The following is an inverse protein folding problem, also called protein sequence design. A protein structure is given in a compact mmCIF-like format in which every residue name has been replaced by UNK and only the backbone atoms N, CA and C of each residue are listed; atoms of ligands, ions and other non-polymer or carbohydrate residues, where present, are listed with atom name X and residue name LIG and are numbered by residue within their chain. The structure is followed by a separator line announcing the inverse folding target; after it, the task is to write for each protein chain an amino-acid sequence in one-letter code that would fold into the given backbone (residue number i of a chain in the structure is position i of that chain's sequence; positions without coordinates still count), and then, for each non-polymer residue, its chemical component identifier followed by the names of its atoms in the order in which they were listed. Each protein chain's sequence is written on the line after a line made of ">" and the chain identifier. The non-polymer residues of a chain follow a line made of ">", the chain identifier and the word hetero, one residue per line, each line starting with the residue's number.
data_IF_118711113509
#
_entry.id   IF_118711113509
#
_cell.length_a   1.000
_cell.length_b   1.000
_cell.length_c   1.000
_cell.angle_alpha   90.00
_cell.angle_beta   90.00
_cell.angle_gamma   90.00
#
_symmetry.space_group_name_H-M   'P 1'
#
loop_
_entity.id
_entity.type
_entity.pdbx_description
1 polymer ?
#
# COMPACT_ATOMS: atom_id res chain seq x y z
N UNK A 1 -22.03 -12.55 -5.90
CA UNK A 1 -20.58 -11.70 -4.59
C UNK A 1 -19.54 -12.15 -5.57
N UNK A 2 -18.90 -12.93 -6.07
CA UNK A 2 -17.63 -13.01 -6.70
C UNK A 2 -17.22 -11.73 -7.23
N UNK A 3 -18.03 -11.68 -8.44
CA UNK A 3 -17.89 -10.13 -9.48
C UNK A 3 -17.89 -8.89 -8.78
N UNK A 4 -18.64 -8.60 -7.86
CA UNK A 4 -18.11 -7.88 -6.72
C UNK A 4 -16.76 -7.81 -6.30
N UNK A 5 -16.65 -9.07 -5.51
CA UNK A 5 -15.47 -9.05 -4.99
C UNK A 5 -14.35 -9.12 -5.65
N UNK A 6 -14.40 -9.27 -7.12
CA UNK A 6 -13.13 -9.01 -8.17
C UNK A 6 -13.22 -7.94 -8.65
N UNK A 7 -13.86 -7.08 -8.64
CA UNK A 7 -14.08 -5.74 -9.20
C UNK A 7 -13.61 -4.97 -8.40
N UNK A 8 -13.35 -4.75 -6.94
CA UNK A 8 -12.47 -4.44 -5.64
C UNK A 8 -11.28 -4.68 -5.46
N UNK A 9 -10.95 -5.91 -6.11
CA UNK A 9 -9.20 -6.20 -6.05
C UNK A 9 -8.93 -6.18 -6.91
N UNK A 10 -9.49 -5.74 -8.16
CA UNK A 10 -8.54 -5.53 -9.36
C UNK A 10 -8.88 -3.91 -8.99
N UNK A 11 -9.53 -2.96 -8.73
CA UNK A 11 -9.58 -1.63 -8.67
C UNK A 11 -8.63 -1.45 -7.35
N UNK A 12 -8.45 -2.20 -6.10
CA UNK A 12 -7.30 -2.02 -5.28
C UNK A 12 -6.32 -1.80 -5.90
N UNK A 13 -5.97 -3.24 -6.94
CA UNK A 13 -4.70 -3.36 -7.70
C UNK A 13 -4.24 -2.70 -8.20
N UNK A 14 -5.20 -2.11 -8.85
CA UNK A 14 -4.41 -0.51 -9.91
C UNK A 14 -4.09 0.74 -9.56
N UNK A 15 -5.06 0.72 -8.18
CA UNK A 15 -4.66 2.15 -7.36
C UNK A 15 -3.32 1.92 -6.56
N UNK A 16 -3.76 0.98 -5.69
CA UNK A 16 -2.08 0.19 -4.67
C UNK A 16 -1.05 0.02 -5.57
N UNK A 17 -1.44 -0.84 -6.40
CA UNK A 17 0.32 -1.32 -7.11
C UNK A 17 1.55 -0.28 -7.66
N UNK A 18 0.87 0.93 -8.38
CA UNK A 18 1.66 1.77 -8.83
C UNK A 18 2.23 2.62 -7.71
N UNK A 19 1.06 2.63 -6.24
CA UNK A 19 1.88 3.53 -5.19
C UNK A 19 3.05 2.72 -4.83
N UNK A 20 2.93 1.19 -4.43
CA UNK A 20 3.99 0.26 -3.86
C UNK A 20 4.95 0.54 -4.88
N UNK A 21 5.42 0.25 -6.19
CA UNK A 21 6.54 0.74 -7.25
C UNK A 21 7.36 1.95 -6.68
N UNK A 22 6.42 3.12 -6.27
CA UNK A 22 7.37 3.97 -6.18
C UNK A 22 7.69 4.20 -4.75
N UNK A 23 7.11 3.51 -3.65
CA UNK A 23 7.42 3.64 -2.30
C UNK A 23 8.81 2.45 -2.26
N UNK A 24 8.55 1.19 -2.99
CA UNK A 24 10.41 0.70 -3.10
C UNK A 24 11.10 1.10 -3.84
N UNK A 25 10.87 2.17 -5.20
CA UNK A 25 11.89 2.78 -5.33
C UNK A 25 12.80 3.41 -4.54
N UNK A 26 11.99 4.52 -3.64
CA UNK A 26 11.93 5.56 -2.51
C UNK A 26 12.74 4.60 -1.25
N UNK A 27 13.02 3.18 -1.39
CA UNK A 27 13.52 2.73 -0.28
C UNK A 27 12.39 2.90 1.15
N UNK A 28 10.89 3.07 1.20
CA UNK A 28 10.18 3.16 1.82
C UNK A 28 9.37 1.91 1.94
N UNK A 29 9.67 0.45 1.86
CA UNK A 29 8.78 -0.24 2.20
C UNK A 29 8.16 -0.75 3.05
N UNK A 30 8.33 -0.59 4.38
CA UNK A 30 7.80 -0.29 5.43
C UNK A 30 6.92 0.71 5.95
N UNK A 31 6.73 1.74 5.23
CA UNK A 31 5.78 2.76 4.93
C UNK A 31 4.26 2.09 4.92
N UNK A 32 4.07 1.34 4.24
CA UNK A 32 2.70 0.15 4.08
C UNK A 32 2.42 0.32 5.29
N UNK A 33 2.93 -0.59 6.47
CA UNK A 33 2.98 -1.38 6.89
C UNK A 33 2.79 -0.14 8.87
N UNK A 34 3.73 0.31 8.65
CA UNK A 34 3.73 1.71 9.60
C UNK A 34 2.37 2.77 9.40
N UNK A 35 2.12 2.90 8.25
CA UNK A 35 1.08 4.16 7.92
C UNK A 35 -0.61 2.96 8.57
N UNK A 36 -0.41 1.60 8.24
CA UNK A 36 -1.54 0.56 8.61
C UNK A 36 -1.93 0.55 9.69
N UNK A 37 -0.91 0.89 11.13
CA UNK A 37 -1.37 0.72 12.22
C UNK A 37 -1.01 2.60 12.81
N UNK A 38 -0.97 3.34 11.91
CA UNK A 38 -0.97 4.85 12.30
C UNK A 38 -2.28 5.58 11.94
N UNK A 39 -3.53 4.61 11.43
CA UNK A 39 -4.67 4.83 11.30
C UNK A 39 -5.71 4.31 12.26
N UNK A 40 -4.79 3.52 13.12
CA UNK A 40 -6.08 2.79 14.26
C UNK A 40 -6.40 4.18 15.10
N UNK A 41 -5.77 4.75 15.59
CA UNK A 41 -5.77 6.31 16.59
C UNK A 41 -7.41 6.94 16.19
N UNK A 42 -6.94 7.15 14.88
CA UNK A 42 -8.18 8.33 14.39
C UNK A 42 -9.34 7.38 14.21
N UNK A 43 -8.96 6.16 13.45
CA UNK A 43 -9.99 5.03 13.30
C UNK A 43 -11.04 5.02 14.67
N UNK A 44 -10.33 4.59 15.69
CA UNK A 44 -11.03 4.40 17.17
C UNK A 44 -11.70 5.78 17.65
N UNK A 45 -11.16 6.89 17.38
CA UNK A 45 -11.85 7.98 17.57
C UNK A 45 -13.02 8.22 16.95
N UNK A 46 -12.99 8.08 15.72
CA UNK A 46 -13.81 8.15 15.07
C UNK A 46 -15.45 7.05 15.11
N UNK A 47 -15.07 5.79 15.63
CA UNK A 47 -15.83 4.90 16.64
C UNK A 47 -15.90 5.41 17.85
N UNK A 48 -15.98 6.26 18.55
CA UNK A 48 -16.32 6.67 19.71
C UNK A 48 -16.92 8.25 19.37
N UNK A 49 -17.15 8.32 18.65
CA UNK A 49 -18.23 9.41 18.38
C UNK A 49 -19.30 8.87 17.46
N UNK A 50 -19.02 8.17 16.65
CA UNK A 50 -20.40 7.69 15.79
C UNK A 50 -20.65 6.49 15.88
N UNK A 51 -19.86 5.68 16.54
CA UNK A 51 -20.31 4.31 16.57
C UNK A 51 -19.81 3.40 15.32
N UNK A 52 -20.44 2.34 15.39
CA UNK A 52 -20.10 1.48 13.82
C UNK A 52 -20.21 2.47 12.44
N UNK A 53 -19.99 3.57 12.33
CA UNK A 53 -20.17 4.68 11.06
C UNK A 53 -18.83 4.35 10.18
N UNK A 54 -19.29 3.70 9.47
CA UNK A 54 -17.75 3.49 8.69
C UNK A 54 -17.14 4.59 7.99
N UNK A 55 -18.10 5.89 7.44
CA UNK A 55 -17.40 7.14 6.81
C UNK A 55 -17.18 7.57 8.39
N UNK A 56 -17.22 7.90 9.81
CA UNK A 56 -16.50 8.26 10.81
C UNK A 56 -15.22 7.76 10.94
N UNK A 57 -15.50 6.64 10.74
CA UNK A 57 -13.78 5.66 11.07
C UNK A 57 -12.91 5.99 9.96
N UNK A 58 -13.44 5.79 8.82
CA UNK A 58 -12.62 6.45 7.50
C UNK A 58 -11.88 7.46 7.41
N UNK A 59 -12.74 9.06 7.63
CA UNK A 59 -12.14 10.03 7.47
C UNK A 59 -11.20 10.43 9.31
N UNK A 60 -11.65 9.73 10.31
CA UNK A 60 -10.75 9.61 11.62
C UNK A 60 -9.53 9.15 11.25
N UNK A 61 -9.44 7.66 10.75
CA UNK A 61 -8.01 7.33 10.29
C UNK A 61 -7.62 8.00 9.24
N UNK A 62 -7.91 8.67 8.15
CA UNK A 62 -7.55 9.29 7.20
C UNK A 62 -6.14 10.62 7.42
N UNK A 63 -7.54 11.84 8.74
CA UNK A 63 -6.77 12.24 9.10
C UNK A 63 -5.75 12.14 9.93
N UNK A 64 -5.73 10.94 11.09
CA UNK A 64 -4.61 10.19 11.60
C UNK A 64 -3.67 10.04 10.75
N UNK A 65 -3.68 9.40 9.80
CA UNK A 65 -2.35 8.55 9.13
C UNK A 65 -1.99 9.76 7.92
N UNK A 66 -2.89 11.00 7.63
CA UNK A 66 -2.25 12.19 7.01
C UNK A 66 -1.21 13.04 8.38
N UNK A 67 -1.82 13.04 9.35
CA UNK A 67 -1.28 13.65 10.53
C UNK A 67 0.71 12.64 11.11
N UNK A 68 0.42 12.00 11.16
CA UNK A 68 1.37 11.09 11.43
C UNK A 68 2.07 10.63 10.00
N UNK A 69 1.73 10.66 8.78
CA UNK A 69 3.18 11.20 7.53
C UNK A 69 3.62 12.58 7.48
N UNK A 70 2.79 13.34 7.83
CA UNK A 70 3.16 14.93 7.75
C UNK A 70 4.32 14.99 8.94
N UNK A 71 4.23 14.61 10.00
CA UNK A 71 5.01 14.88 11.24
C UNK A 71 6.22 14.14 10.97
N UNK A 72 6.26 12.72 10.64
CA UNK A 72 7.49 12.19 10.05
C UNK A 72 7.83 12.75 8.87
N UNK A 73 7.41 13.01 7.68
CA UNK A 73 8.20 13.81 6.75
C UNK A 73 8.89 15.01 7.46
N UNK A 74 8.55 15.73 8.27
CA UNK A 74 8.64 16.87 8.72
C UNK A 74 10.09 17.09 9.28
N UNK A 75 9.86 15.65 10.53
CA UNK A 75 10.70 15.17 10.85
C UNK A 75 11.85 15.03 10.61
N UNK A 76 11.88 14.48 9.40
CA UNK A 76 12.76 13.53 9.00
C UNK A 76 13.69 14.97 7.62
N UNK A 77 13.20 16.07 7.48
CA UNK A 77 13.31 17.27 6.75
C UNK A 77 14.06 18.25 7.65
N UNK A 78 13.49 18.11 9.52
CA UNK A 78 14.23 18.87 9.93
C UNK A 78 15.37 18.79 11.09
N UNK A 79 15.71 16.82 10.85
CA UNK A 79 16.57 16.24 11.77
C UNK A 79 17.50 15.40 10.29
N UNK A 80 18.50 14.66 10.72
CA UNK A 80 19.54 13.71 10.31
C UNK A 80 18.97 12.32 9.93
N UNK A 81 17.49 12.11 10.88
CA UNK A 81 16.68 10.47 10.65
C UNK A 81 16.25 10.70 9.67
N UNK A 82 16.45 9.40 9.05
CA UNK A 82 16.06 8.83 7.40
C UNK A 82 14.04 8.70 8.15
N UNK A 83 13.61 8.87 6.70
CA UNK A 83 12.10 9.09 6.85
C UNK A 83 11.23 7.94 7.56
N UNK A 84 11.82 6.68 6.94
CA UNK A 84 11.32 5.60 7.71
C UNK A 84 11.72 5.17 9.20
N UNK A 85 12.81 5.40 9.55
CA UNK A 85 12.89 5.77 11.24
C UNK A 85 11.77 6.60 11.92
N UNK A 86 11.67 7.80 11.40
CA UNK A 86 10.51 8.64 11.89
C UNK A 86 9.33 7.75 11.61
N UNK A 87 9.22 7.61 10.90
CA UNK A 87 7.65 6.75 10.10
C UNK A 87 7.40 5.60 11.55
N UNK A 88 8.79 4.60 11.36
CA UNK A 88 8.73 4.01 12.66
C UNK A 88 8.46 4.06 14.44
N UNK A 89 8.61 5.35 14.24
CA UNK A 89 9.06 5.63 16.00
C UNK A 89 7.02 6.53 15.77
N UNK A 90 6.51 7.29 14.87
CA UNK A 90 5.30 7.43 15.05
C UNK A 90 4.07 6.62 14.71
N UNK A 91 4.51 5.40 13.78
CA UNK A 91 3.54 4.46 13.79
C UNK A 91 3.83 3.66 15.51
N UNK A 92 4.77 3.56 16.29
CA UNK A 92 4.46 3.00 17.18
C UNK A 92 3.74 3.57 18.28
N UNK A 93 4.16 5.26 18.43
CA UNK A 93 3.22 5.79 19.27
C UNK A 93 1.62 6.24 18.90
N UNK A 94 1.73 5.79 17.46
CA UNK A 94 0.29 5.95 16.93
C UNK A 94 -0.78 4.55 17.47
N UNK A 95 0.56 3.38 17.09
CA UNK A 95 -0.14 2.28 17.73
C UNK A 95 -0.90 2.10 19.20
N UNK A 96 0.27 3.04 20.16
CA UNK A 96 0.00 2.49 21.72
C UNK A 96 -0.81 3.48 22.04
N UNK A 97 -1.35 4.68 21.55
CA UNK A 97 -2.48 5.67 21.29
C UNK A 97 -3.72 4.98 20.81
N UNK A 98 -3.79 4.39 20.21
CA UNK A 98 -4.91 3.78 19.59
C UNK A 98 -5.73 2.43 20.34
N UNK A 99 -4.85 1.38 20.65
CA UNK A 99 -4.85 0.36 21.69
C UNK A 99 -5.64 0.88 22.98
N UNK A 100 -4.57 2.15 23.67
CA UNK A 100 -4.86 2.77 24.55
C UNK A 100 -6.20 2.81 24.55
N UNK A 101 -6.96 3.43 23.81
CA UNK A 101 -8.18 4.54 23.64
C UNK A 101 -9.44 3.37 23.41
N UNK A 102 -8.75 1.82 22.95
CA UNK A 102 -9.71 1.02 22.77
C UNK A 102 -9.94 0.34 23.93
N UNK A 103 -8.55 -0.08 25.04
CA UNK A 103 -8.50 -0.43 26.21
C UNK A 103 -9.37 0.01 27.47
N UNK A 104 -9.05 1.36 27.41
CA UNK A 104 -9.67 2.37 28.61
C UNK A 104 -11.23 2.10 28.27
N UNK A 105 -12.09 2.36 27.16
CA UNK A 105 -13.58 1.79 26.51
C UNK A 105 -14.09 1.02 26.83
N UNK A 106 -13.29 -0.19 27.18
CA UNK A 106 -13.92 -1.74 27.15
C UNK A 106 -14.61 -2.02 25.79
N UNK A 107 -14.25 -1.72 25.05
CA UNK A 107 -14.76 -2.62 23.76
C UNK A 107 -14.35 -3.76 22.99
N UNK A 108 -15.38 -4.40 22.98
CA UNK A 108 -15.07 -6.19 22.68
C UNK A 108 -14.36 -5.83 20.96
N UNK A 109 -14.57 -5.23 20.88
CA UNK A 109 -14.18 -4.90 18.91
C UNK A 109 -13.38 -6.06 18.63
N UNK A 110 -13.81 -6.98 17.70
CA UNK A 110 -12.81 -8.25 17.64
C UNK A 110 -11.88 -7.62 16.41
N UNK A 111 -10.63 -7.73 17.17
CA UNK A 111 -9.57 -6.88 16.18
C UNK A 111 -9.04 -7.55 14.84
N UNK A 112 -9.24 -8.76 15.61
CA UNK A 112 -8.89 -10.12 14.19
C UNK A 112 -10.09 -9.77 13.29
N UNK A 113 -11.50 -9.45 13.28
CA UNK A 113 -12.48 -9.28 12.26
C UNK A 113 -12.03 -7.57 11.56
N UNK A 114 -11.63 -6.66 12.11
CA UNK A 114 -10.70 -5.46 11.78
C UNK A 114 -9.44 -5.87 10.96
N UNK A 115 -8.35 -7.01 11.26
CA UNK A 115 -7.02 -7.40 10.36
C UNK A 115 -7.56 -7.86 9.48
N UNK A 116 -8.57 -8.63 9.12
CA UNK A 116 -8.29 -9.55 7.96
C UNK A 116 -10.09 -9.27 6.82
N UNK A 117 -10.47 -8.50 7.49
CA UNK A 117 -11.92 -7.78 6.95
C UNK A 117 -12.31 -9.06 5.88
N UNK A 118 -13.68 -8.20 5.51
CA UNK A 118 -14.55 -9.51 4.52
C UNK A 118 -14.89 -9.14 3.04
N UNK A 119 -13.63 -9.50 2.34
CA UNK A 119 -13.74 -9.30 1.00
C UNK A 119 -14.60 -9.71 0.45
N UNK A 120 -16.00 -11.02 0.44
CA UNK A 120 -16.77 -11.34 0.23
C UNK A 120 -17.78 -10.98 0.33
N UNK A 121 -17.74 -9.95 1.14
CA UNK A 121 -18.96 -9.12 1.98
C UNK A 121 -19.24 -7.77 1.33
N UNK A 122 -18.53 -7.08 -0.14
CA UNK A 122 -18.23 -5.87 -0.13
C UNK A 122 -19.95 -5.37 -1.01
N UNK A 123 -20.22 -4.18 -0.11
CA UNK A 123 -21.45 -4.09 -1.01
C UNK A 123 -21.33 -2.52 -1.42
N UNK A 124 -22.12 -2.31 -2.28
CA UNK A 124 -21.90 -1.33 -3.39
C UNK A 124 -21.40 0.00 -3.04
N UNK A 125 -21.68 0.92 -2.07
CA UNK A 125 -21.21 1.84 -1.21
C UNK A 125 -19.43 1.93 -1.38
N UNK A 126 -18.81 0.12 -0.93
CA UNK A 126 -17.53 0.14 -0.47
C UNK A 126 -16.82 -0.28 -1.81
N UNK A 127 -17.96 -0.27 -2.99
CA UNK A 127 -17.02 -0.70 -4.18
C UNK A 127 -16.94 0.63 -4.82
N UNK A 128 -17.44 1.68 -4.57
CA UNK A 128 -17.85 3.08 -5.37
C UNK A 128 -16.68 3.95 -4.45
N UNK A 129 -16.25 3.56 -3.16
CA UNK A 129 -15.41 4.35 -2.67
C UNK A 129 -13.81 3.73 -2.93
N UNK A 130 -13.90 2.27 -2.95
CA UNK A 130 -12.57 1.74 -3.93
C UNK A 130 -12.47 1.91 -5.30
N UNK A 131 -13.59 1.99 -6.10
CA UNK A 131 -13.21 2.85 -7.49
C UNK A 131 -12.58 4.28 -7.77
N UNK A 132 -13.28 4.97 -6.85
CA UNK A 132 -12.93 6.41 -6.86
C UNK A 132 -12.01 6.91 -6.30
N UNK A 133 -11.88 6.20 -4.94
CA UNK A 133 -10.07 6.14 -4.67
C UNK A 133 -8.98 5.77 -5.65
N UNK A 134 -8.93 4.60 -6.45
CA UNK A 134 -8.15 4.23 -7.52
C UNK A 134 -8.11 4.99 -8.54
N UNK A 135 -9.51 5.55 -8.85
CA UNK A 135 -9.31 6.69 -9.79
C UNK A 135 -8.39 8.10 -9.54
N UNK A 136 -8.84 8.25 -8.05
CA UNK A 136 -7.78 9.46 -7.35
C UNK A 136 -6.73 9.37 -7.10
N UNK A 137 -6.30 8.16 -7.05
CA UNK A 137 -4.78 7.66 -7.11
C UNK A 137 -3.96 7.47 -8.29
N UNK A 138 -4.65 7.27 -9.31
CA UNK A 138 -4.05 7.24 -10.66
C UNK A 138 -4.25 8.50 -11.34
N UNK A 139 -4.97 9.25 -10.93
CA UNK A 139 -5.11 11.00 -11.43
C UNK A 139 -3.60 11.44 -10.86
N UNK A 140 -4.07 11.35 -9.50
CA UNK A 140 -3.04 12.04 -8.49
C UNK A 140 -1.44 11.89 -8.83
N UNK A 141 -1.03 10.36 -8.63
CA UNK A 141 0.20 10.18 -9.34
C UNK A 141 0.49 10.46 -10.82
N UNK A 142 -0.76 10.44 -11.69
CA UNK A 142 -0.40 11.00 -13.33
C UNK A 142 0.26 12.42 -13.40
N UNK A 143 -0.27 13.18 -12.23
CA UNK A 143 -0.37 15.05 -12.20
C UNK A 143 1.32 14.81 -11.17
N UNK A 144 1.24 14.04 -10.18
CA UNK A 144 3.26 13.66 -9.66
C UNK A 144 3.93 13.16 -10.18
N UNK A 145 3.25 12.55 -11.36
CA UNK A 145 4.70 11.68 -12.27
C UNK A 145 5.96 11.66 -12.10
N UNK A 146 6.35 12.86 -13.30
CA UNK A 146 7.52 13.93 -13.19
C UNK A 146 8.14 14.41 -11.97
N UNK A 147 7.84 15.15 -11.01
CA UNK A 147 8.36 15.33 -10.22
C UNK A 147 8.58 14.12 -8.97
N UNK A 148 7.68 13.06 -9.33
CA UNK A 148 8.02 11.99 -8.07
C UNK A 148 9.16 10.76 -8.89
N UNK A 149 8.80 11.10 -10.05
CA UNK A 149 10.21 10.26 -10.74
C UNK A 149 11.80 10.77 -10.58
N UNK A 150 11.62 12.28 -10.72
CA UNK A 150 13.12 13.12 -10.56
C UNK A 150 13.54 12.86 -9.09
N UNK A 151 12.28 12.59 -8.01
CA UNK A 151 12.98 12.89 -6.80
C UNK A 151 13.54 11.18 -6.62
N UNK A 152 12.92 10.70 -6.93
CA UNK A 152 13.24 9.04 -6.83
C UNK A 152 15.07 8.69 -7.91
N UNK A 153 15.33 9.53 -8.66
CA UNK A 153 16.55 9.14 -9.22
C UNK A 153 17.66 10.43 -8.88
N UNK A 154 17.50 11.58 -8.46
CA UNK A 154 18.40 12.71 -7.89
C UNK A 154 17.51 13.72 -7.19
N UNK A 155 16.93 13.90 -5.54
CA UNK A 155 16.41 14.63 -4.93
C UNK A 155 17.20 15.66 -4.92
N UNK A 156 18.47 15.76 -4.71
CA UNK A 156 19.40 17.07 -4.98
C UNK A 156 19.05 18.36 -6.21
N UNK A 157 18.70 17.35 -7.63
CA UNK A 157 18.61 17.86 -8.53
C UNK A 157 17.18 18.28 -8.39
N UNK A 158 16.09 17.75 -8.34
CA UNK A 158 14.84 18.11 -8.34
C UNK A 158 15.10 19.47 -7.00
N UNK A 159 15.76 19.67 -6.21
CA UNK A 159 15.67 20.51 -5.76
C UNK A 159 16.28 21.46 -5.62
N UNK A 160 17.41 21.71 -6.83
CA UNK A 160 17.68 22.86 -7.22
C UNK A 160 17.34 23.56 -8.44
N UNK A 161 16.48 22.66 -9.09
CA UNK A 161 15.81 22.79 -10.63
C UNK A 161 14.34 23.52 -10.31
N UNK A 162 13.43 22.85 -9.20
CA UNK A 162 12.34 23.17 -9.01
C UNK A 162 11.85 22.79 -7.48
N UNK A 163 10.75 23.32 -7.02
CA UNK A 163 10.24 23.71 -5.82
C UNK A 163 8.72 22.62 -5.52
N UNK A 164 8.55 22.31 -6.85
CA UNK A 164 7.68 20.95 -6.96
C UNK A 164 7.70 19.71 -6.14
N UNK A 165 9.46 19.63 -5.52
CA UNK A 165 9.26 18.47 -4.90
C UNK A 165 8.64 17.79 -3.59
N UNK A 166 8.65 19.48 -2.95
CA UNK A 166 8.03 18.88 -1.56
C UNK A 166 6.48 19.06 -1.73
N UNK A 167 5.75 19.57 -2.25
CA UNK A 167 4.41 19.79 -2.48
C UNK A 167 3.95 17.83 -3.86
N UNK A 168 4.97 17.88 -4.29
CA UNK A 168 4.87 16.35 -4.98
C UNK A 168 4.94 15.38 -3.84
N UNK A 169 5.77 15.24 -3.04
CA UNK A 169 5.91 14.14 -1.76
C UNK A 169 4.54 14.16 -0.84
N UNK A 170 4.35 15.11 -0.61
CA UNK A 170 2.96 15.41 0.51
C UNK A 170 2.10 15.27 -0.10
N UNK A 171 1.79 15.49 -1.41
CA UNK A 171 0.69 14.24 -2.26
C UNK A 171 0.79 13.12 -2.54
N UNK A 172 2.11 12.73 -2.44
CA UNK A 172 2.43 11.50 -2.76
C UNK A 172 1.98 10.34 -1.42
N UNK A 173 2.56 11.07 -0.03
CA UNK A 173 2.24 10.24 0.93
C UNK A 173 0.46 10.38 1.26
N UNK A 174 0.00 11.68 0.68
CA UNK A 174 -1.91 11.80 1.01
C UNK A 174 -2.61 9.97 0.45
N UNK A 175 -1.99 10.19 -0.68
CA UNK A 175 -2.31 8.98 -1.49
C UNK A 175 -2.12 8.20 -0.99
N UNK A 176 -1.04 7.65 -0.74
CA UNK A 176 -0.74 6.47 0.28
C UNK A 176 -1.55 5.95 0.81
N UNK A 177 -1.55 6.76 2.19
CA UNK A 177 -2.36 7.10 3.29
C UNK A 177 -4.26 6.43 3.08
N UNK A 178 -4.57 7.59 1.74
CA UNK A 178 -5.71 7.27 0.99
C UNK A 178 -6.00 6.05 0.92
N UNK A 179 -5.05 5.35 0.10
CA UNK A 179 -4.97 3.90 -0.07
C UNK A 179 -5.18 2.85 1.03
N UNK A 180 -4.78 3.15 2.12
CA UNK A 180 -4.76 1.84 3.09
C UNK A 180 -5.57 2.24 3.77
N UNK A 181 -6.27 3.34 3.95
CA UNK A 181 -7.03 3.83 4.81
C UNK A 181 -8.34 3.23 3.92
N UNK A 182 -8.54 3.47 2.39
CA UNK A 182 -10.02 2.80 1.39
C UNK A 182 -9.90 1.18 1.82
N UNK A 183 -8.62 0.52 1.17
CA UNK A 183 -8.10 -0.58 1.35
C UNK A 183 -8.38 -1.58 2.81
N UNK A 184 -7.98 -0.76 4.01
CA UNK A 184 -8.95 -1.14 5.43
C UNK A 184 -10.06 -1.49 5.42
N UNK A 185 -10.72 -0.85 5.07
CA UNK A 185 -11.98 -0.67 5.68
C UNK A 185 -13.01 -1.60 4.21
N UNK A 186 -12.44 -1.60 3.27
CA UNK A 186 -12.94 -2.72 2.31
C UNK A 186 -12.57 -3.88 2.24
N UNK A 187 -11.30 -4.02 2.71
CA UNK A 187 -10.84 -5.66 2.26
C UNK A 187 -9.55 -6.54 3.45
N UNK A 188 -9.67 -5.50 4.66
CA UNK A 188 -8.73 -5.31 5.70
C UNK A 188 -7.39 -5.05 5.45
N UNK A 189 -6.40 -5.07 6.75
CA UNK A 189 -4.95 -4.46 6.60
C UNK A 189 -4.24 -5.16 5.63
N UNK A 190 -4.31 -6.79 5.91
CA UNK A 190 -3.38 -7.54 5.64
C UNK A 190 -3.30 -7.15 4.13
N UNK A 191 -4.77 -7.40 3.21
CA UNK A 191 -4.60 -7.57 1.94
C UNK A 191 -4.51 -5.61 1.52
N UNK A 192 -4.96 -5.17 2.09
CA UNK A 192 -4.12 -3.38 1.43
C UNK A 192 -2.41 -3.50 1.28
N UNK A 193 -2.11 -3.90 2.72
CA UNK A 193 -0.43 -3.60 2.32
C UNK A 193 0.07 -4.85 1.10
N UNK A 194 -0.24 -6.01 1.49
CA UNK A 194 0.40 -7.27 0.56
C UNK A 194 0.15 -6.90 -1.03
N UNK A 195 -0.83 -5.89 -1.40
CA UNK A 195 -1.54 -6.01 -2.67
C UNK A 195 -0.67 -5.04 -3.20
N UNK A 196 -0.37 -3.99 -1.98
CA UNK A 196 0.65 -2.97 -2.68
C UNK A 196 1.75 -3.02 -2.67
N UNK A 197 2.49 -4.01 -2.10
CA UNK A 197 4.06 -4.79 -1.82
C UNK A 197 4.23 -5.49 -2.61
N UNK A 198 3.71 -6.48 -2.61
CA UNK A 198 3.82 -7.58 -2.96
C UNK A 198 3.87 -7.76 -5.12
N UNK A 199 3.23 -7.47 -5.50
CA UNK A 199 3.12 -7.26 -6.94
C UNK A 199 4.19 -5.79 -7.37
N UNK A 200 4.50 -4.73 -6.56
CA UNK A 200 5.66 -3.87 -6.86
C UNK A 200 6.90 -4.64 -6.58
N UNK A 201 7.10 -5.66 -5.61
CA UNK A 201 8.29 -6.38 -5.47
C UNK A 201 8.58 -7.32 -6.73
N UNK A 202 7.24 -7.96 -6.87
CA UNK A 202 7.55 -8.79 -8.37
C UNK A 202 8.08 -8.42 -9.17
N UNK A 203 6.97 -6.93 -10.01
CA UNK A 203 7.34 -5.82 -11.10
C UNK A 203 9.07 -5.86 -11.35
N UNK A 204 9.60 -5.81 -10.01
CA UNK A 204 11.31 -4.96 -10.50
C UNK A 204 12.03 -6.54 -10.75
N UNK A 205 11.93 -7.55 -10.75
CA UNK A 205 12.14 -8.75 -11.32
C UNK A 205 12.07 -8.78 -13.01
N UNK A 206 10.76 -8.19 -13.09
CA UNK A 206 10.63 -7.92 -14.79
C UNK A 206 10.67 -7.24 -15.70
N UNK A 207 10.56 -5.91 -14.92
CA UNK A 207 10.52 -4.52 -15.80
C UNK A 207 12.17 -3.90 -15.43
N UNK A 208 12.37 -2.73 -16.40
CA UNK A 208 13.77 -2.52 -15.80
C UNK A 208 13.76 -0.58 -15.79
N UNK A 209 12.41 -0.33 -16.63
CA UNK A 209 11.82 1.21 -16.52
C UNK A 209 10.91 1.46 -15.74
N UNK A 210 10.59 2.30 -15.64
CA UNK A 210 9.31 2.39 -13.95
C UNK A 210 8.11 2.62 -14.82
N UNK A 211 7.93 2.86 -15.98
CA UNK A 211 6.34 2.82 -16.83
C UNK A 211 6.11 1.13 -16.92
N UNK A 212 6.91 0.08 -17.18
CA UNK A 212 7.14 -1.21 -17.75
C UNK A 212 6.61 -1.70 -15.97
N UNK A 213 7.53 -0.99 -14.75
CA UNK A 213 7.09 -1.49 -13.54
C UNK A 213 5.90 -1.39 -13.09
N UNK A 214 5.34 -0.49 -13.23
CA UNK A 214 3.87 0.29 -13.05
C UNK A 214 2.44 -0.76 -13.29
N UNK A 215 2.92 -1.33 -14.71
CA UNK A 215 2.54 -2.06 -15.88
C UNK A 215 2.09 -3.43 -15.00
N UNK A 216 3.60 -4.19 -15.17
CA UNK A 216 3.27 -5.51 -14.65
C UNK A 216 2.98 -5.15 -12.96
N UNK A 217 3.36 -4.59 -12.13
CA UNK A 217 2.57 -4.20 -10.85
C UNK A 217 1.43 -4.73 -10.85
N UNK A 218 0.52 -3.68 -11.52
CA UNK A 218 -1.13 -4.32 -11.92
C UNK A 218 -1.27 -4.90 -12.60
N UNK A 219 -0.74 -5.95 -13.82
CA UNK A 219 -1.12 -6.91 -13.83
C UNK A 219 -1.13 -8.18 -12.88
N UNK A 220 0.11 -8.22 -12.12
CA UNK A 220 0.39 -8.91 -11.08
C UNK A 220 -0.13 -8.89 -9.85
N UNK A 221 -0.82 -7.70 -9.59
CA UNK A 221 -1.84 -7.41 -8.34
C UNK A 221 -3.31 -8.19 -9.38
N UNK A 222 -3.72 -7.70 -10.10
CA UNK A 222 -4.71 -8.43 -10.64
C UNK A 222 -4.74 -9.72 -11.08
N UNK A 223 -3.59 -10.05 -11.19
CA UNK A 223 -3.74 -11.77 -11.47
C UNK A 223 -4.04 -12.37 -10.26
N UNK A 224 -2.86 -11.79 -8.76
CA UNK A 224 -2.88 -12.31 -7.61
C UNK A 224 -4.62 -12.27 -7.04
N UNK A 225 -5.16 -11.31 -7.10
CA UNK A 225 -6.47 -10.88 -6.90
C UNK A 225 -7.37 -12.30 -7.59
N UNK A 226 -7.34 -11.85 -8.61
CA UNK A 226 -8.20 -13.09 -9.50
C UNK A 226 -7.98 -14.46 -8.82
N UNK A 227 -6.32 -15.00 -8.93
CA UNK A 227 -6.51 -16.18 -8.58
C UNK A 227 -6.25 -16.78 -7.15
N UNK A 228 -6.33 -15.47 -6.28
CA UNK A 228 -6.98 -15.28 -4.60
C UNK A 228 -7.99 -15.63 -4.33
N UNK A 229 -8.91 -15.07 -5.15
CA UNK A 229 -10.19 -15.37 -5.05
C UNK A 229 -10.68 -16.41 -5.71
N UNK A 230 -10.59 -17.45 -6.38
CA UNK A 230 -10.51 -18.43 -6.96
C UNK A 230 -10.19 -19.47 -6.15
N UNK A 231 -9.04 -19.53 -5.28
CA UNK A 231 -8.47 -20.57 -4.20
C UNK A 231 -9.57 -20.52 -2.98
N UNK A 232 -9.57 -19.16 -2.99
CA UNK A 232 -10.45 -18.87 -1.42
C UNK A 232 -11.83 -19.52 -1.79
N UNK A 233 -12.44 -19.69 -2.67
CA UNK A 233 -13.87 -19.97 -2.93
C UNK A 233 -13.56 -21.66 -3.32
N UNK A 234 -12.70 -22.32 -3.91
CA UNK A 234 -12.24 -23.73 -3.80
C UNK A 234 -11.89 -24.35 -2.16
N UNK A 235 -11.29 -23.80 -1.76
CA UNK A 235 -10.31 -23.93 0.09
C UNK A 235 -11.53 -23.50 0.96
N UNK A 236 -11.95 -22.60 0.64
CA UNK A 236 -12.43 -22.21 2.09
C UNK A 236 -11.56 -21.17 2.99
N UNK A 237 -10.77 -20.85 2.56
CA UNK A 237 -9.83 -20.00 2.92
C UNK A 237 -10.18 -19.12 2.99
N UNK A 238 -10.00 -17.94 4.21
CA UNK A 238 -10.15 -16.25 3.88
C UNK A 238 -9.70 -15.77 2.63
N UNK A 239 -10.42 -15.05 2.20
CA UNK A 239 -10.03 -14.32 0.87
C UNK A 239 -8.94 -13.47 0.88
N UNK A 240 -8.71 -12.82 2.00
CA UNK A 240 -7.45 -11.87 2.05
C UNK A 240 -6.06 -12.86 2.20
N UNK A 241 -5.94 -13.28 3.07
CA UNK A 241 -5.15 -14.45 2.94
C UNK A 241 -4.68 -15.40 1.61
N UNK A 242 -5.56 -15.49 1.05
CA UNK A 242 -5.56 -16.69 -0.03
C UNK A 242 -5.35 -15.70 -1.49
N UNK A 243 -5.53 -14.01 -1.54
CA UNK A 243 -4.71 -13.16 -2.74
C UNK A 243 -2.88 -13.08 -1.97
N UNK A 244 -3.06 -12.47 -0.88
CA UNK A 244 -1.56 -12.63 -0.27
C UNK A 244 -0.76 -13.89 -0.85
N UNK A 245 -1.00 -15.35 -0.19
CA UNK A 245 -0.45 -16.62 -0.68
C UNK A 245 -0.14 -16.36 -1.82
N UNK A 246 -1.27 -16.46 -2.97
CA UNK A 246 -0.75 -16.33 -4.39
C UNK A 246 -0.27 -15.29 -4.71
N UNK A 247 -0.10 -14.10 -4.75
CA UNK A 247 1.28 -12.92 -4.72
C UNK A 247 2.35 -13.08 -4.20
N UNK A 248 2.29 -13.82 -2.82
CA UNK A 248 3.87 -14.07 -2.72
C UNK A 248 4.45 -15.17 -3.30
N UNK A 249 3.96 -16.34 -3.75
CA UNK A 249 4.04 -17.21 -4.32
C UNK A 249 4.49 -16.47 -6.09
N UNK A 250 3.75 -16.27 -6.49
CA UNK A 250 4.38 -15.40 -7.59
C UNK A 250 5.71 -14.23 -7.58
N UNK A 251 5.69 -13.39 -6.01
CA UNK A 251 6.41 -12.92 -5.87
C UNK A 251 7.72 -14.02 -5.91
N UNK A 252 7.70 -14.89 -5.32
CA UNK A 252 8.93 -15.93 -4.69
C UNK A 252 9.33 -16.84 -6.30
N UNK A 253 8.64 -17.05 -7.68
CA UNK A 253 8.59 -17.36 -8.40
C UNK A 253 9.30 -15.94 -9.12
N UNK A 254 8.87 -14.40 -9.46
CA UNK A 254 10.31 -13.50 -9.64
C UNK A 254 11.40 -13.59 -9.16
N UNK A 255 11.49 -13.60 -8.28
CA UNK A 255 12.87 -13.77 -7.54
C UNK A 255 13.68 -15.51 -7.96
N UNK A 256 13.65 -15.94 -8.76
CA UNK A 256 13.87 -17.02 -9.06
C UNK A 256 13.82 -17.49 -10.19
N UNK A 257 12.97 -16.80 -11.45
CA UNK A 257 12.85 -16.85 -12.77
C UNK A 257 13.09 -15.57 -13.19
N UNK A 258 12.91 -14.75 -12.49
CA UNK A 258 13.43 -13.07 -13.03
C UNK A 258 13.69 -12.41 -14.41
N UNK A 259 13.26 -11.82 -15.65
CA UNK A 259 14.41 -11.76 -16.60
C UNK A 259 15.45 -10.99 -15.96
N UNK A 260 15.15 -10.03 -14.66
CA UNK A 260 16.08 -8.49 -14.06
C UNK A 260 16.52 -9.10 -12.84
N UNK A 261 17.78 -9.72 -13.04
CA UNK A 261 18.38 -9.98 -11.14
C UNK A 261 17.89 -11.02 -11.22
N UNK A 262 17.06 -12.42 -11.48
CA UNK A 262 16.47 -13.63 -10.67
C UNK A 262 17.56 -14.16 -10.67
N UNK A 263 17.43 -15.03 -9.62
CA UNK A 263 18.37 -15.87 -8.93
C UNK A 263 19.15 -16.79 -9.79
N UNK A 264 18.47 -17.77 -10.84
CA UNK A 264 19.18 -18.46 -11.92
C UNK A 264 19.61 -17.24 -13.18
N UNK A 265 19.72 -16.71 -12.89
CA UNK A 265 20.16 -15.44 -14.70
C UNK A 265 21.64 -15.39 -13.25
N UNK A 266 21.73 -15.51 -12.35
CA UNK A 266 23.17 -15.35 -11.57
C UNK A 266 23.87 -16.26 -10.99
N UNK A 267 23.56 -17.77 -11.40
CA UNK A 267 23.97 -19.05 -11.16
C UNK A 267 24.67 -19.22 -12.78
N UNK A 268 24.36 -18.55 -14.08
CA UNK A 268 24.77 -18.78 -15.11
C UNK A 268 25.63 -17.46 -15.44
N UNK A 269 26.99 -18.17 -15.32
CA UNK A 269 27.91 -17.15 -15.61
C UNK A 269 27.68 -16.58 -17.01
N UNK A 270 28.33 -15.14 -16.76
CA UNK A 270 28.17 -14.74 -17.77
C UNK A 270 29.06 -14.84 -18.81
N UNK A 271 29.28 -15.33 -19.90
CA UNK A 271 30.38 -15.55 -20.63
C UNK A 271 30.83 -13.94 -20.79
N UNK A 272 31.88 -13.37 -20.42
CA UNK A 272 32.76 -11.76 -20.76
C UNK A 272 33.12 -12.37 -22.10
N UNK A 273 32.68 -11.21 -23.02
CA UNK A 273 32.70 -11.46 -24.43
C UNK A 273 34.06 -10.06 -24.32
N UNK A 274 35.26 -10.93 -23.99
CA UNK A 274 36.59 -9.78 -24.04
C UNK A 274 36.49 -9.63 -25.48
N UNK A 275 36.60 -8.66 -25.86
CA UNK A 275 36.68 -7.82 -27.50
C UNK A 275 37.41 -6.42 -26.81
#
# INVERSE_FOLDING_TARGET
>A
MLFRSLAGVLALAFGAGPIGVFLMLRRMSLVGDAMAHAILPGAAIGFLISGLNLFAMATGGLIAGFVVALAAGLIARATELKEDASLAAFFLISLAVGVTIVSVRGTNIDLLHFLFGTVLALDDQTLILIAVNATVTLVGLALIYRPLLLECVDPNFLHSVSRAGGPAHILFLALVVLNLVSGFHALGTLLAVGIMMLPAAAARFWARDITSMLAVSAVVGAASGYAGLLLSYHTSIPSGPAVILVAGGIYAASVVFGPVGGLILRLVPRRHLEA
#
